data_IF_402048829560
#
_entry.id   IF_402048829560
#
_cell.length_a   1.000
_cell.length_b   1.000
_cell.length_c   1.000
_cell.angle_alpha   90.00
_cell.angle_beta   90.00
_cell.angle_gamma   90.00
#
_symmetry.space_group_name_H-M   'P 1'
#
loop_
_entity.id
_entity.type
_entity.pdbx_description
1 polymer ?
#
# COMPACT_ATOMS: atom_id res chain seq x y z
N UNK A 1 -16.90 -45.33 -6.93
CA UNK A 1 -17.61 -43.65 -6.45
C UNK A 1 -16.02 -42.57 -6.06
N UNK A 2 -16.23 -42.64 -5.20
CA UNK A 2 -14.39 -41.90 -4.60
C UNK A 2 -13.88 -41.57 -5.53
N UNK A 3 -13.15 -42.05 -6.49
CA UNK A 3 -12.70 -41.97 -7.28
C UNK A 3 -13.36 -40.43 -8.24
N UNK A 4 -14.39 -40.84 -8.55
CA UNK A 4 -15.04 -40.14 -9.86
C UNK A 4 -15.29 -38.57 -8.89
N UNK A 5 -15.96 -39.13 -7.46
CA UNK A 5 -15.66 -37.14 -7.17
C UNK A 5 -14.80 -36.32 -7.22
N UNK A 6 -13.54 -37.55 -6.49
CA UNK A 6 -11.88 -36.56 -6.01
C UNK A 6 -11.84 -36.01 -8.07
N UNK A 7 -11.86 -36.36 -8.73
CA UNK A 7 -12.01 -35.94 -10.72
C UNK A 7 -12.59 -34.83 -11.06
N UNK A 8 -14.25 -35.00 -10.33
CA UNK A 8 -15.01 -33.65 -10.64
C UNK A 8 -14.29 -32.45 -9.49
N UNK A 9 -14.32 -33.02 -8.30
CA UNK A 9 -13.87 -31.81 -7.30
C UNK A 9 -12.21 -30.93 -7.58
N UNK A 10 -11.53 -31.74 -8.24
CA UNK A 10 -10.41 -31.25 -8.90
C UNK A 10 -10.84 -30.84 -10.47
N UNK A 11 -11.49 -31.10 -11.53
CA UNK A 11 -11.80 -30.18 -12.30
C UNK A 11 -12.70 -29.05 -11.87
N UNK A 12 -13.47 -29.08 -10.91
CA UNK A 12 -14.02 -27.77 -10.17
C UNK A 12 -13.06 -27.07 -9.87
N UNK A 13 -12.43 -27.28 -9.17
CA UNK A 13 -11.13 -26.01 -8.40
C UNK A 13 -10.20 -25.56 -9.81
N UNK A 14 -9.71 -26.57 -10.68
CA UNK A 14 -8.81 -26.18 -11.59
C UNK A 14 -10.38 -24.88 -12.30
N UNK A 15 -11.34 -24.92 -12.74
CA UNK A 15 -12.09 -23.87 -13.24
C UNK A 15 -12.21 -22.88 -12.68
N UNK A 16 -12.51 -22.88 -11.09
CA UNK A 16 -12.46 -21.36 -10.25
C UNK A 16 -10.98 -20.96 -10.63
N UNK A 17 -9.67 -21.49 -10.54
CA UNK A 17 -8.28 -20.89 -10.52
C UNK A 17 -8.33 -20.41 -12.20
N UNK A 18 -8.80 -20.82 -13.24
CA UNK A 18 -8.70 -19.85 -14.42
C UNK A 18 -10.27 -19.05 -14.77
N UNK A 19 -11.21 -18.74 -13.98
CA UNK A 19 -11.92 -17.74 -14.01
C UNK A 19 -11.42 -16.57 -13.08
N UNK A 20 -10.37 -16.68 -12.06
CA UNK A 20 -9.93 -15.74 -11.59
C UNK A 20 -8.80 -14.95 -11.64
N UNK A 21 -8.14 -15.99 -13.29
CA UNK A 21 -6.80 -14.89 -13.79
C UNK A 21 -8.05 -14.26 -14.84
N UNK A 22 -9.13 -14.29 -15.38
CA UNK A 22 -9.88 -13.26 -16.46
C UNK A 22 -10.26 -11.85 -16.05
N UNK A 23 -10.19 -11.68 -15.02
CA UNK A 23 -10.25 -10.03 -14.23
C UNK A 23 -9.60 -9.02 -14.18
N UNK A 24 -8.21 -8.81 -15.11
CA UNK A 24 -7.80 -7.90 -15.37
C UNK A 24 -7.88 -7.22 -17.03
N UNK A 25 -8.86 -7.36 -17.32
CA UNK A 25 -9.31 -6.34 -18.44
C UNK A 25 -8.78 -5.16 -17.96
N UNK A 26 -7.60 -4.44 -18.43
CA UNK A 26 -7.33 -3.06 -18.48
C UNK A 26 -8.02 -2.31 -19.37
N UNK A 27 -9.10 -1.22 -18.10
CA UNK A 27 -9.68 -0.54 -18.99
C UNK A 27 -8.50 0.35 -20.55
N UNK A 28 -8.99 0.18 -21.32
CA UNK A 28 -8.27 0.96 -22.41
C UNK A 28 -8.72 1.71 -22.30
N UNK A 29 -8.04 3.10 -21.71
CA UNK A 29 -8.43 4.67 -21.86
C UNK A 29 -8.72 5.07 -23.06
N UNK A 30 -10.51 5.26 -23.46
CA UNK A 30 -11.09 5.38 -24.51
C UNK A 30 -10.16 7.35 -24.17
N UNK A 31 -9.37 7.55 -25.13
CA UNK A 31 -9.22 9.31 -24.69
C UNK A 31 -10.43 9.93 -24.94
N UNK A 32 -10.99 10.35 -24.13
CA UNK A 32 -11.55 11.60 -24.08
C UNK A 32 -10.96 13.07 -24.26
N UNK A 33 -10.76 13.57 -25.52
CA UNK A 33 -10.43 14.73 -25.60
C UNK A 33 -10.57 16.42 -24.15
N UNK A 34 -9.62 16.03 -24.19
CA UNK A 34 -10.00 16.66 -22.79
C UNK A 34 -9.64 17.82 -23.70
N UNK A 35 -10.45 19.69 -23.16
CA UNK A 35 -10.49 20.71 -23.50
C UNK A 35 -8.50 20.98 -23.29
N UNK A 36 -7.92 21.67 -24.45
CA UNK A 36 -6.26 22.25 -24.19
C UNK A 36 -6.43 23.31 -22.94
N UNK A 37 -7.41 23.52 -22.47
CA UNK A 37 -7.02 24.59 -21.94
C UNK A 37 -6.74 24.17 -20.69
N UNK A 38 -7.80 22.91 -20.52
CA UNK A 38 -8.07 22.14 -18.92
C UNK A 38 -6.84 21.54 -19.24
N UNK A 39 -6.19 20.92 -19.76
CA UNK A 39 -5.15 20.32 -19.70
C UNK A 39 -3.81 21.14 -19.03
N UNK A 40 -4.04 22.29 -20.14
CA UNK A 40 -2.37 23.03 -19.92
C UNK A 40 -2.51 23.67 -18.47
N UNK A 41 -3.95 24.17 -17.76
CA UNK A 41 -4.08 24.42 -16.48
C UNK A 41 -3.79 23.40 -15.50
N UNK A 42 -3.81 22.01 -15.61
CA UNK A 42 -3.51 20.84 -14.76
C UNK A 42 -2.39 20.56 -15.01
N UNK A 43 -1.32 20.87 -15.93
CA UNK A 43 0.13 20.65 -16.05
C UNK A 43 0.71 21.67 -15.47
N UNK A 44 0.74 22.68 -15.79
CA UNK A 44 1.04 24.18 -14.64
C UNK A 44 0.64 24.05 -13.60
N UNK A 45 -0.27 24.01 -12.85
CA UNK A 45 -1.04 23.29 -11.80
C UNK A 45 0.15 22.28 -10.78
N UNK A 46 0.45 21.56 -11.82
CA UNK A 46 1.08 19.92 -11.24
C UNK A 46 2.57 20.48 -10.76
N UNK A 47 2.92 21.22 -12.42
CA UNK A 47 4.14 21.75 -11.68
C UNK A 47 4.98 22.80 -11.14
N UNK A 48 3.80 23.60 -10.49
CA UNK A 48 3.77 24.57 -9.44
C UNK A 48 3.47 23.94 -8.29
N UNK A 49 2.92 22.78 -7.91
CA UNK A 49 2.36 21.91 -6.56
C UNK A 49 3.77 21.27 -6.59
N UNK A 50 4.86 20.67 -7.33
CA UNK A 50 5.53 20.24 -7.40
C UNK A 50 6.69 20.71 -7.41
N UNK A 51 7.30 21.92 -7.61
CA UNK A 51 8.22 23.36 -7.52
C UNK A 51 8.03 23.55 -5.86
N UNK A 52 7.09 23.93 -5.58
CA UNK A 52 6.38 24.15 -3.98
C UNK A 52 7.25 22.97 -3.37
N UNK A 53 6.97 21.88 -3.55
CA UNK A 53 7.30 20.69 -2.69
C UNK A 53 8.81 20.72 -2.08
N UNK A 54 9.26 20.53 -3.40
CA UNK A 54 10.83 20.57 -3.49
C UNK A 54 11.52 21.74 -3.56
N UNK A 55 10.80 23.27 -3.07
CA UNK A 55 11.35 24.18 -2.01
C UNK A 55 11.37 24.40 -0.62
N UNK A 56 10.24 23.18 -0.13
CA UNK A 56 10.15 23.37 1.31
C UNK A 56 11.11 22.78 1.96
N UNK A 57 11.82 23.17 2.82
CA UNK A 57 12.50 22.68 3.93
C UNK A 57 11.93 21.90 5.13
N UNK A 58 12.46 21.56 6.13
CA UNK A 58 11.65 20.97 7.32
C UNK A 58 10.97 22.14 8.23
N UNK A 59 11.40 23.31 8.13
CA UNK A 59 10.71 23.96 9.05
C UNK A 59 9.72 24.89 8.31
N UNK A 60 10.04 25.01 6.80
CA UNK A 60 8.33 25.39 6.18
C UNK A 60 7.36 24.08 6.04
N UNK A 61 7.67 22.89 5.95
CA UNK A 61 6.73 21.63 6.12
C UNK A 61 6.29 21.62 7.25
N UNK A 62 7.21 21.55 8.83
CA UNK A 62 6.18 22.03 9.84
C UNK A 62 5.17 23.05 9.99
N UNK A 63 5.65 24.64 9.51
CA UNK A 63 4.67 25.67 9.60
C UNK A 63 3.56 25.14 8.81
N UNK A 64 3.84 25.01 7.65
CA UNK A 64 2.76 24.60 6.33
C UNK A 64 1.78 23.29 6.64
N UNK A 65 2.23 22.22 7.75
CA UNK A 65 1.50 21.28 8.60
C UNK A 65 0.67 22.32 9.61
N UNK A 66 0.87 22.72 10.38
CA UNK A 66 0.06 23.54 11.47
C UNK A 66 -0.79 24.48 10.79
N UNK A 67 -0.63 24.96 9.71
CA UNK A 67 -1.43 26.17 8.64
C UNK A 67 -2.52 24.87 8.01
N UNK A 68 -2.45 23.89 7.80
CA UNK A 68 -2.85 22.88 7.29
C UNK A 68 -4.12 22.37 7.94
N UNK A 69 -3.94 22.06 9.19
CA UNK A 69 -4.61 21.29 10.11
C UNK A 69 -5.48 22.43 11.09
N UNK A 70 -5.02 23.64 11.08
CA UNK A 70 -5.52 24.79 11.42
C UNK A 70 -6.92 25.33 10.95
N UNK A 71 -6.67 24.92 9.40
CA UNK A 71 -7.34 25.39 8.30
C UNK A 71 -8.70 24.56 7.47
N UNK A 72 -8.37 23.13 8.30
CA UNK A 72 -8.81 21.86 8.17
C UNK A 72 -8.21 21.33 6.46
N UNK A 73 -7.47 21.71 6.16
CA UNK A 73 -7.24 21.56 4.90
C UNK A 73 -6.83 19.77 4.96
N UNK A 74 -7.41 18.68 5.14
CA UNK A 74 -7.16 17.46 4.74
C UNK A 74 -5.85 17.51 3.47
N UNK A 75 -5.95 17.64 2.43
CA UNK A 75 -5.43 17.38 1.09
C UNK A 75 -4.37 17.84 1.28
N UNK A 76 -3.39 18.91 1.92
CA UNK A 76 -2.35 19.76 1.81
C UNK A 76 -1.78 19.33 3.44
N UNK A 77 -2.48 18.74 4.12
CA UNK A 77 -2.18 17.96 5.13
C UNK A 77 -1.48 16.68 4.87
N UNK A 78 -2.13 15.84 4.12
CA UNK A 78 -1.80 14.34 4.01
C UNK A 78 -0.70 14.60 2.62
N UNK A 79 -0.82 15.27 1.90
CA UNK A 79 0.10 15.69 0.97
C UNK A 79 1.35 15.75 1.45
N UNK A 80 1.92 17.31 2.73
CA UNK A 80 3.23 17.27 3.44
C UNK A 80 3.44 15.97 4.04
N UNK A 81 2.08 15.86 4.50
CA UNK A 81 3.13 13.94 5.75
C UNK A 81 3.49 13.48 4.39
N UNK A 82 3.21 12.89 3.52
CA UNK A 82 4.19 11.64 2.33
C UNK A 82 5.29 12.48 1.77
N UNK A 83 4.92 14.00 1.27
CA UNK A 83 6.30 14.32 1.34
C UNK A 83 7.59 14.57 2.27
N UNK A 84 7.12 14.38 3.55
CA UNK A 84 7.67 14.55 4.75
C UNK A 84 8.62 13.21 4.85
N UNK A 85 7.51 11.81 4.65
CA UNK A 85 8.23 10.87 4.83
C UNK A 85 8.99 10.05 3.32
N UNK A 86 9.06 11.13 2.21
CA UNK A 86 9.55 10.49 1.33
C UNK A 86 11.05 11.13 0.93
N UNK A 87 10.70 12.32 1.26
CA UNK A 87 12.15 13.18 0.67
C UNK A 87 13.67 12.92 0.93
N UNK A 88 13.53 12.33 1.95
CA UNK A 88 14.73 11.76 2.17
C UNK A 88 15.76 10.29 0.98
N UNK A 89 14.56 10.11 1.27
CA UNK A 89 14.64 8.74 0.10
C UNK A 89 14.87 8.89 -1.42
N UNK A 90 14.23 9.90 -1.67
CA UNK A 90 14.12 10.63 -3.03
C UNK A 90 15.83 10.90 -3.69
N UNK A 91 16.69 12.56 -2.67
CA UNK A 91 17.20 13.30 -3.10
C UNK A 91 17.13 14.03 -3.16
N UNK A 92 18.35 14.80 -3.73
CA UNK A 92 17.82 16.06 -4.97
C UNK A 92 17.18 15.90 -6.10
N UNK A 93 16.35 16.84 -6.58
CA UNK A 93 15.43 16.84 -7.47
C UNK A 93 16.47 17.23 -8.56
N UNK A 94 15.78 16.01 -9.92
CA UNK A 94 16.79 16.43 -10.86
C UNK A 94 16.36 17.09 -12.93
N UNK A 95 14.91 16.62 -12.69
CA UNK A 95 13.74 16.52 -13.63
C UNK A 95 12.70 16.37 -13.67
N UNK A 96 11.48 16.45 -14.32
CA UNK A 96 10.26 15.93 -14.41
C UNK A 96 10.01 16.01 -15.92
N UNK A 97 9.21 15.20 -16.10
CA UNK A 97 8.30 14.97 -17.53
C UNK A 97 7.18 16.29 -17.11
N UNK A 98 6.55 16.34 -18.65
CA UNK A 98 5.60 16.91 -18.45
C UNK A 98 3.90 16.19 -18.10
N UNK A 99 3.53 16.67 -17.57
CA UNK A 99 1.72 15.88 -16.71
C UNK A 99 1.25 15.49 -17.76
N UNK A 100 1.06 14.43 -17.58
CA UNK A 100 -0.21 13.27 -18.74
C UNK A 100 -1.29 13.93 -17.57
N UNK A 101 -2.67 14.43 -18.78
CA UNK A 101 -3.76 14.89 -18.01
C UNK A 101 -4.42 13.68 -18.42
N UNK A 102 -5.90 13.09 -17.30
CA UNK A 102 -6.57 11.84 -17.74
C UNK A 102 -7.88 12.55 -17.50
N UNK A 103 -9.19 12.08 -17.67
CA UNK A 103 -10.49 12.57 -17.18
C UNK A 103 -10.60 11.47 -16.34
N UNK A 104 -10.95 11.39 -15.29
CA UNK A 104 -11.48 10.58 -14.05
C UNK A 104 -12.90 10.54 -14.00
N UNK A 105 -13.44 9.88 -13.42
CA UNK A 105 -15.39 10.05 -12.83
C UNK A 105 -15.43 11.16 -12.46
N UNK A 106 -14.72 11.46 -11.47
CA UNK A 106 -15.02 13.01 -10.67
C UNK A 106 -13.99 14.39 -10.74
N UNK A 107 -13.38 14.35 -11.92
CA UNK A 107 -12.75 15.25 -12.36
C UNK A 107 -11.50 14.76 -13.05
N UNK A 108 -10.37 15.78 -13.40
CA UNK A 108 -9.04 15.78 -13.55
C UNK A 108 -7.84 15.20 -13.02
N UNK A 109 -7.25 14.28 -13.51
CA UNK A 109 -5.67 13.69 -13.21
C UNK A 109 -4.64 13.79 -13.86
N UNK A 110 -3.87 14.70 -13.14
CA UNK A 110 -2.67 15.02 -14.20
C UNK A 110 -1.36 14.21 -13.48
N UNK A 111 -0.50 13.25 -14.03
CA UNK A 111 0.24 12.25 -13.67
C UNK A 111 1.89 12.36 -13.92
N UNK A 112 2.55 12.89 -13.40
CA UNK A 112 4.15 13.51 -14.07
C UNK A 112 5.45 12.53 -13.26
N UNK A 113 5.67 12.35 -13.99
CA UNK A 113 7.10 11.09 -13.98
C UNK A 113 8.25 12.57 -13.12
N UNK A 114 9.05 11.81 -12.15
CA UNK A 114 10.46 12.83 -11.57
C UNK A 114 10.90 12.00 -11.32
N UNK A 115 12.09 12.41 -11.85
CA UNK A 115 13.73 11.61 -11.38
C UNK A 115 14.14 12.30 -10.24
N UNK A 116 14.98 12.08 -9.06
CA UNK A 116 15.59 12.57 -8.34
C UNK A 116 16.87 11.96 -8.32
N UNK A 117 17.74 12.13 -7.21
CA UNK A 117 19.35 11.71 -7.45
C UNK A 117 19.34 10.15 -7.48
N UNK A 118 18.18 9.66 -6.06
CA UNK A 118 18.36 8.36 -6.03
C UNK A 118 17.27 7.40 -6.00
N UNK A 119 15.99 8.38 -6.75
CA UNK A 119 15.11 7.35 -6.81
C UNK A 119 14.18 8.05 -8.41
N UNK A 120 13.45 7.60 -9.19
CA UNK A 120 12.17 8.23 -10.13
C UNK A 120 11.21 8.19 -9.06
N UNK A 121 10.09 8.92 -9.05
CA UNK A 121 8.78 9.28 -8.35
C UNK A 121 7.73 9.58 -9.55
N UNK A 122 6.39 9.15 -9.08
CA UNK A 122 5.50 9.56 -9.54
C UNK A 122 4.76 10.37 -8.74
N UNK A 123 4.59 11.27 -9.43
CA UNK A 123 3.60 12.55 -8.92
C UNK A 123 2.30 12.73 -9.01
N UNK A 124 1.15 12.84 -8.46
CA UNK A 124 -0.35 12.66 -9.15
C UNK A 124 -1.11 13.69 -8.44
N UNK A 125 -1.78 14.74 -9.77
CA UNK A 125 -2.81 15.51 -8.73
C UNK A 125 -3.96 15.41 -9.48
N UNK A 126 -5.27 15.18 -8.88
CA UNK A 126 -6.23 15.41 -9.01
C UNK A 126 -7.16 16.88 -8.53
N UNK A 127 -7.93 16.83 -9.52
CA UNK A 127 -9.25 18.42 -9.13
C UNK A 127 -10.02 17.87 -9.57
N UNK A 128 -10.75 18.78 -8.97
CA UNK A 128 -12.42 18.81 -9.48
C UNK A 128 -12.93 18.86 -10.90
N UNK A 129 -14.39 18.50 -11.59
CA UNK A 129 -14.26 19.10 -12.58
C UNK A 129 -14.04 20.36 -13.43
N UNK A 130 -14.66 21.30 -12.18
CA UNK A 130 -14.36 22.88 -12.25
C UNK A 130 -12.46 23.47 -12.18
N UNK A 131 -11.79 22.24 -12.00
CA UNK A 131 -10.90 22.96 -11.00
C UNK A 131 -10.58 24.19 -10.01
N UNK A 132 -11.59 23.87 -9.48
CA UNK A 132 -11.62 24.91 -8.48
C UNK A 132 -11.09 24.70 -7.22
N UNK A 133 -11.02 23.18 -7.16
CA UNK A 133 -10.51 22.45 -5.55
C UNK A 133 -9.61 21.30 -6.04
N UNK A 134 -8.26 21.26 -5.34
CA UNK A 134 -7.52 20.10 -5.58
C UNK A 134 -8.17 18.67 -4.62
N UNK A 135 -8.49 17.26 -4.98
CA UNK A 135 -8.81 16.97 -4.04
C UNK A 135 -7.63 15.52 -3.35
N UNK A 136 -6.97 15.51 -4.25
CA UNK A 136 -5.84 14.90 -4.18
C UNK A 136 -4.45 15.09 -4.11
N UNK A 137 -3.12 15.57 -3.67
CA UNK A 137 -2.15 15.47 -3.73
C UNK A 137 -0.96 13.95 -3.46
N UNK A 138 -0.55 13.65 -4.47
CA UNK A 138 0.29 11.99 -4.17
C UNK A 138 1.40 12.10 -4.55
N UNK A 139 2.65 11.59 -3.69
CA UNK A 139 3.63 10.88 -4.23
C UNK A 139 4.04 9.85 -4.27
N UNK A 140 4.37 8.66 -5.36
CA UNK A 140 4.50 7.63 -5.40
C UNK A 140 5.97 7.19 -5.73
N UNK A 141 7.38 6.80 -4.80
CA UNK A 141 8.41 6.54 -5.35
C UNK A 141 8.36 5.03 -6.32
N UNK A 142 9.09 5.34 -7.22
CA UNK A 142 9.33 3.70 -8.00
C UNK A 142 10.26 3.31 -7.36
N UNK A 143 9.90 1.88 -6.83
CA UNK A 143 11.25 1.40 -6.10
C UNK A 143 11.55 -0.05 -7.36
N UNK A 144 12.74 -0.34 -7.33
CA UNK A 144 12.91 -1.38 -7.58
C UNK A 144 12.52 -2.59 -7.63
N UNK A 145 11.92 -3.42 -8.27
CA UNK A 145 11.71 -4.94 -8.21
C UNK A 145 12.05 -5.70 -6.85
N UNK A 146 13.51 -5.38 -6.63
CA UNK A 146 14.47 -6.04 -5.37
C UNK A 146 13.41 -5.62 -3.82
N UNK A 147 13.75 -3.87 -3.92
CA UNK A 147 13.17 -3.12 -3.09
C UNK A 147 11.88 -4.22 -2.66
N UNK A 148 11.00 -4.06 -3.60
CA UNK A 148 9.58 -4.28 -3.67
C UNK A 148 9.52 -5.85 -3.44
N UNK A 149 9.90 -6.83 -3.32
CA UNK A 149 10.13 -8.15 -2.95
C UNK A 149 11.23 -8.16 -1.38
N UNK A 150 11.72 -6.81 -1.11
CA UNK A 150 12.03 -7.16 0.14
C UNK A 150 11.13 -6.78 1.21
N UNK A 151 10.16 -5.49 0.92
CA UNK A 151 9.38 -4.92 1.61
C UNK A 151 7.97 -5.84 1.63
N UNK A 152 7.56 -7.13 0.65
CA UNK A 152 6.39 -7.95 0.49
C UNK A 152 7.00 -9.14 1.36
N UNK A 153 8.39 -9.48 1.42
CA UNK A 153 9.08 -10.46 2.02
C UNK A 153 9.26 -10.12 3.54
N UNK A 154 9.06 -9.14 4.05
CA UNK A 154 9.34 -8.82 5.23
C UNK A 154 7.74 -8.67 6.00
N UNK A 155 6.70 -8.07 4.82
CA UNK A 155 5.46 -7.90 5.22
C UNK A 155 4.81 -9.47 5.43
N UNK A 156 5.46 -10.54 4.77
CA UNK A 156 4.94 -11.81 4.60
C UNK A 156 5.97 -12.29 5.81
N UNK A 157 6.70 -12.29 5.94
CA UNK A 157 7.59 -13.12 7.60
C UNK A 157 6.93 -12.60 8.87
N UNK A 158 6.19 -11.18 8.86
CA UNK A 158 5.74 -10.79 9.97
C UNK A 158 4.08 -11.12 10.11
N UNK A 159 3.83 -11.09 9.00
CA UNK A 159 2.60 -12.21 9.26
C UNK A 159 1.85 -13.34 9.05
N UNK A 160 3.03 -14.39 8.87
CA UNK A 160 3.60 -15.39 9.29
C UNK A 160 4.73 -15.87 10.08
N UNK A 161 5.12 -15.06 10.69
CA UNK A 161 5.90 -15.06 12.15
C UNK A 161 5.19 -14.85 13.40
N UNK A 162 3.76 -14.10 12.99
CA UNK A 162 2.56 -14.47 14.47
C UNK A 162 2.20 -15.32 14.16
N UNK A 163 1.83 -16.16 13.34
CA UNK A 163 1.30 -17.69 12.98
C UNK A 163 1.86 -18.51 13.80
N UNK A 164 3.15 -18.67 13.60
CA UNK A 164 4.04 -19.24 13.98
C UNK A 164 4.67 -18.89 15.75
N UNK A 165 4.30 -18.39 16.17
CA UNK A 165 5.05 -18.02 17.90
C UNK A 165 3.61 -18.68 17.91
N UNK A 166 1.84 -18.24 17.76
CA UNK A 166 0.75 -18.67 18.06
C UNK A 166 0.58 -20.34 18.22
N UNK A 167 1.20 -20.67 17.43
CA UNK A 167 1.24 -22.52 17.24
C UNK A 167 2.32 -23.30 18.04
N UNK A 168 3.21 -22.53 18.42
CA UNK A 168 4.21 -22.71 19.22
C UNK A 168 4.28 -22.86 20.79
N UNK A 169 3.04 -21.51 21.16
CA UNK A 169 2.38 -21.61 22.15
C UNK A 169 1.35 -22.07 22.70
N UNK A 170 0.60 -22.43 21.68
CA UNK A 170 -0.74 -23.73 21.56
C UNK A 170 0.14 -25.06 21.96
N UNK A 171 0.89 -25.15 21.02
CA UNK A 171 1.99 -26.14 21.55
C UNK A 171 2.24 -26.86 22.91
N UNK A 172 3.02 -25.74 23.26
CA UNK A 172 3.71 -25.66 24.43
C UNK A 172 2.51 -25.60 25.88
N UNK A 173 1.52 -25.28 25.40
CA UNK A 173 0.11 -25.55 26.82
C UNK A 173 -0.27 -26.94 26.43
N UNK A 174 -0.19 -27.47 25.29
CA UNK A 174 -0.78 -28.93 24.82
C UNK A 174 0.29 -29.90 26.08
N UNK A 175 1.57 -29.36 25.82
CA UNK A 175 2.30 -30.09 26.57
C UNK A 175 2.67 -30.16 27.56
N UNK A 176 2.03 -28.87 28.30
CA UNK A 176 1.73 -28.58 30.01
C UNK A 176 0.72 -29.70 30.19
N UNK A 177 -0.22 -29.51 29.57
CA UNK A 177 -1.51 -30.55 29.98
C UNK A 177 -1.64 -32.29 30.04
N UNK A 178 -0.44 -32.51 29.30
CA UNK A 178 0.40 -33.68 29.13
C UNK A 178 1.41 -33.92 30.15
N UNK A 179 1.80 -32.93 30.93
CA UNK A 179 2.74 -33.03 32.16
C UNK A 179 1.69 -33.15 33.63
N UNK A 180 1.04 -32.27 33.44
CA UNK A 180 -0.12 -32.35 34.18
C UNK A 180 -0.84 -33.63 35.23
N UNK A 181 -1.26 -34.18 33.73
CA UNK A 181 -1.62 -35.86 33.59
C UNK A 181 -0.89 -37.06 34.51
N UNK A 182 0.10 -37.36 34.01
CA UNK A 182 1.33 -38.04 34.10
C UNK A 182 1.79 -37.88 35.87
N UNK A 183 1.48 -36.45 36.02
CA UNK A 183 1.62 -36.04 37.72
C UNK A 183 0.26 -36.80 38.51
N UNK A 184 -1.11 -36.32 38.07
CA UNK A 184 -1.86 -37.21 38.23
C UNK A 184 -2.08 -38.54 38.30
N UNK A 185 -1.61 -39.16 37.39
CA UNK A 185 -1.60 -40.60 37.21
C UNK A 185 -0.52 -41.23 38.53
N UNK A 186 0.53 -40.65 38.63
CA UNK A 186 2.20 -41.00 39.32
C UNK A 186 1.35 -40.67 40.85
N UNK A 187 0.42 -39.74 41.32
CA UNK A 187 -0.11 -39.49 42.69
C UNK A 187 -1.20 -40.52 42.97
N UNK A 188 -2.03 -41.10 41.66
CA UNK A 188 -2.93 -41.94 42.15
C UNK A 188 -2.16 -43.32 42.62
N UNK A 189 -1.35 -43.90 41.74
CA UNK A 189 -0.79 -44.74 41.83
C UNK A 189 -0.11 -45.03 43.28
N UNK A 190 0.78 -43.79 43.77
CA UNK A 190 1.14 -43.52 45.21
C UNK A 190 0.18 -44.21 45.90
N UNK A 191 -0.83 -43.26 45.83
CA UNK A 191 -1.91 -43.73 47.18
C UNK A 191 -2.50 -44.83 47.25
N UNK A 192 -2.32 -45.66 46.20
CA UNK A 192 -2.91 -47.06 46.04
C UNK A 192 -2.09 -48.29 46.84
N UNK A 193 -0.81 -47.95 47.31
CA UNK A 193 0.28 -48.74 47.61
C UNK A 193 0.68 -48.43 48.65
N UNK A 194 -0.36 -47.74 49.85
CA UNK A 194 -0.20 -47.14 51.74
C UNK A 194 -1.86 -48.45 51.93
N UNK A 195 -1.31 -50.00 52.96
CA UNK A 195 -2.25 -50.33 53.25
C UNK A 195 -3.23 -49.89 54.36
#
# INVERSE_FOLDING_TARGET
>A
MKQRIRRIWLALCMAVCLFTLAGCSAAADTAETIDPQIEMAMQSGSQQYLDLFNQMDDASIEQALATSVKNKDTVMENALKSWDSIKDDLGAFVSSETAVVTKGDDGYIARMNTVYEKRAMEFTLIADEDLSKVETISFSPVYTTGEKMAKAGMNTLMGMGVVFVVLIFISWLISLFKYISVFEAKKKAKKKKTP
#
